data_IF_093403667401
#
_entry.id   IF_093403667401
#
_cell.length_a   1.000
_cell.length_b   1.000
_cell.length_c   1.000
_cell.angle_alpha   90.00
_cell.angle_beta   90.00
_cell.angle_gamma   90.00
#
_symmetry.space_group_name_H-M   'P 1'
#
loop_
_entity.id
_entity.type
_entity.pdbx_description
1 polymer ?
#
# COMPACT_ATOMS: atom_id res chain seq x y z
N UNK A 1 63.59 -41.17 25.95
CA UNK A 1 63.00 -42.22 25.89
C UNK A 1 61.40 -41.61 25.97
N UNK A 2 60.47 -41.60 24.71
CA UNK A 2 58.74 -42.15 24.53
C UNK A 2 58.11 -40.28 25.14
N UNK A 3 57.86 -39.49 24.74
CA UNK A 3 55.84 -38.84 24.71
C UNK A 3 55.61 -40.12 24.35
N UNK A 4 53.95 -39.61 24.09
CA UNK A 4 53.20 -38.51 24.62
C UNK A 4 52.08 -38.48 25.81
N UNK A 5 51.41 -38.00 26.02
CA UNK A 5 49.25 -37.03 26.39
C UNK A 5 49.50 -36.27 26.07
N UNK A 6 49.25 -35.49 24.77
CA UNK A 6 48.89 -34.78 24.25
C UNK A 6 47.18 -34.46 24.48
N UNK A 7 46.93 -34.16 25.65
CA UNK A 7 45.14 -33.77 25.65
C UNK A 7 44.36 -32.79 24.74
N UNK A 8 43.22 -33.70 24.25
CA UNK A 8 42.97 -33.20 22.89
C UNK A 8 41.92 -31.72 23.37
N UNK A 9 42.12 -31.18 22.63
CA UNK A 9 40.63 -29.62 23.03
C UNK A 9 40.48 -29.19 21.71
N UNK A 10 39.25 -29.93 21.20
CA UNK A 10 38.06 -28.91 21.00
C UNK A 10 38.06 -28.64 19.73
N UNK A 11 37.51 -29.23 18.72
CA UNK A 11 36.50 -28.99 17.48
C UNK A 11 36.49 -27.94 17.50
N UNK A 12 36.91 -27.00 16.10
CA UNK A 12 36.24 -25.96 15.59
C UNK A 12 34.65 -26.35 15.02
N UNK A 13 33.93 -25.23 15.85
CA UNK A 13 32.41 -25.26 15.19
C UNK A 13 32.42 -23.68 14.82
N UNK A 14 32.95 -23.36 13.52
CA UNK A 14 32.90 -22.38 12.91
C UNK A 14 31.13 -21.99 12.60
N UNK A 15 30.47 -21.56 13.44
CA UNK A 15 28.96 -21.13 13.40
C UNK A 15 29.30 -19.94 11.95
N UNK A 16 28.85 -20.30 10.75
CA UNK A 16 28.72 -19.96 9.64
C UNK A 16 26.60 -19.59 9.64
N UNK A 17 26.91 -18.71 10.50
CA UNK A 17 25.57 -17.87 10.19
C UNK A 17 25.44 -17.29 8.76
N UNK A 18 24.58 -18.21 8.31
CA UNK A 18 23.94 -17.82 7.22
C UNK A 18 22.81 -16.48 7.56
N UNK A 19 23.40 -15.00 7.42
CA UNK A 19 22.73 -14.39 7.59
C UNK A 19 21.43 -14.45 6.61
N UNK A 20 20.61 -15.20 6.49
CA UNK A 20 19.20 -14.97 5.94
C UNK A 20 18.59 -13.53 5.42
N UNK A 21 18.98 -12.65 4.45
CA UNK A 21 18.22 -11.72 4.22
C UNK A 21 16.33 -11.72 4.19
N UNK A 22 16.08 -11.46 5.58
CA UNK A 22 14.79 -10.94 5.88
C UNK A 22 14.29 -10.19 4.50
N UNK A 23 13.93 -10.14 3.93
CA UNK A 23 13.40 -9.66 2.58
C UNK A 23 11.87 -8.97 3.66
N UNK A 24 12.05 -7.64 3.98
CA UNK A 24 10.65 -7.68 4.28
C UNK A 24 9.66 -7.39 3.62
N UNK A 25 8.56 -7.99 3.22
CA UNK A 25 8.08 -8.36 2.67
C UNK A 25 6.92 -6.82 2.79
N UNK A 26 7.12 -5.87 1.74
CA UNK A 26 6.45 -4.91 2.04
C UNK A 26 4.86 -5.08 2.03
N UNK A 27 4.32 -5.07 3.03
CA UNK A 27 2.88 -5.42 3.80
C UNK A 27 2.12 -4.22 2.69
N UNK A 28 1.76 -4.30 1.61
CA UNK A 28 0.91 -3.83 0.94
C UNK A 28 -0.03 -3.56 1.74
N UNK A 29 -1.04 -1.96 1.74
CA UNK A 29 -1.77 -1.52 2.74
C UNK A 29 -2.85 -2.01 2.52
N UNK A 30 -4.01 -2.36 3.42
CA UNK A 30 -5.54 -3.49 3.11
C UNK A 30 -6.01 -1.99 2.65
N UNK A 31 -7.09 -2.84 1.74
CA UNK A 31 -7.76 -2.01 0.89
C UNK A 31 -8.67 -1.08 2.04
N UNK A 32 -9.20 -1.71 2.90
CA UNK A 32 -10.11 -1.01 3.76
C UNK A 32 -9.55 0.26 4.47
N UNK A 33 -8.28 0.01 5.07
CA UNK A 33 -7.44 0.75 5.50
C UNK A 33 -7.32 2.54 4.47
N UNK A 34 -6.41 1.72 2.94
CA UNK A 34 -6.46 2.37 1.91
C UNK A 34 -7.59 3.53 1.84
N UNK A 35 -8.88 3.23 1.74
CA UNK A 35 -10.57 3.70 1.91
C UNK A 35 -10.87 4.69 2.83
N UNK A 36 -10.40 4.10 3.84
CA UNK A 36 -10.47 5.04 5.43
C UNK A 36 -9.62 6.05 5.43
N UNK A 37 -8.38 6.19 4.53
CA UNK A 37 -7.96 6.87 4.82
C UNK A 37 -7.96 8.05 3.54
N UNK A 38 -8.45 6.92 2.20
CA UNK A 38 -8.72 8.18 1.06
C UNK A 38 -10.07 9.61 2.12
N UNK A 39 -10.92 8.81 2.28
CA UNK A 39 -11.87 9.38 3.25
C UNK A 39 -11.72 10.72 4.03
N UNK A 40 -10.73 10.29 4.90
CA UNK A 40 -10.32 11.17 5.34
C UNK A 40 -9.23 12.43 4.69
N UNK A 41 -8.92 12.19 3.76
CA UNK A 41 -8.26 12.99 2.92
C UNK A 41 -9.56 14.01 2.17
N UNK A 42 -10.55 12.79 1.71
CA UNK A 42 -11.46 13.49 1.13
C UNK A 42 -12.17 14.43 1.83
N UNK A 43 -12.45 14.11 2.95
CA UNK A 43 -12.76 15.67 4.06
C UNK A 43 -12.33 16.71 4.72
N UNK A 44 -10.73 16.85 4.18
CA UNK A 44 -9.51 18.02 4.15
C UNK A 44 -9.97 18.36 2.83
N UNK A 45 -10.66 18.50 2.22
CA UNK A 45 -10.32 18.88 0.82
C UNK A 45 -9.11 18.46 -0.46
N UNK A 46 -8.21 17.64 0.33
CA UNK A 46 -6.93 16.71 -0.35
C UNK A 46 -7.35 15.94 -1.41
N UNK A 47 -8.41 16.16 -2.81
CA UNK A 47 -8.83 15.32 -3.58
C UNK A 47 -8.14 14.83 -4.08
N UNK A 48 -6.57 15.15 -4.86
CA UNK A 48 -5.73 14.43 -5.42
C UNK A 48 -5.47 13.11 -4.44
N UNK A 49 -5.28 13.17 -3.14
CA UNK A 49 -4.62 12.48 -2.33
C UNK A 49 -5.96 11.34 -2.35
N UNK A 50 -7.08 11.89 -1.96
CA UNK A 50 -8.52 10.94 -1.64
C UNK A 50 -8.62 9.76 -2.57
N UNK A 51 -8.54 10.89 -3.96
CA UNK A 51 -9.18 9.89 -5.53
C UNK A 51 -7.98 8.76 -5.30
N UNK A 52 -6.60 9.21 -5.28
CA UNK A 52 -5.60 8.43 -5.35
C UNK A 52 -5.50 6.82 -4.48
N UNK A 53 -5.87 7.25 -3.31
CA UNK A 53 -6.21 6.21 -1.88
C UNK A 53 -7.45 5.23 -2.05
N UNK A 54 -8.60 5.84 -2.41
CA UNK A 54 -9.66 5.15 -3.26
C UNK A 54 -9.90 4.30 -4.31
N UNK A 55 -9.01 5.25 -5.33
CA UNK A 55 -8.17 4.11 -6.33
C UNK A 55 -7.65 2.85 -6.13
N UNK A 56 -7.10 3.10 -5.43
CA UNK A 56 -5.91 1.70 -4.88
C UNK A 56 -6.27 1.07 -3.91
N UNK A 57 -7.15 0.98 -3.52
CA UNK A 57 -8.13 0.30 -2.67
C UNK A 57 -9.44 -0.19 -3.53
N UNK A 58 -10.04 0.52 -4.67
CA UNK A 58 -11.00 -0.31 -5.63
C UNK A 58 -10.17 -1.28 -6.54
N UNK A 59 -9.24 -0.96 -6.90
CA UNK A 59 -7.92 -1.96 -7.67
C UNK A 59 -7.51 -3.19 -6.90
N UNK A 60 -7.66 -2.59 -5.67
CA UNK A 60 -7.23 -4.42 -4.56
C UNK A 60 -8.52 -4.74 -4.18
N UNK A 61 -9.58 -4.32 -3.94
CA UNK A 61 -10.87 -5.01 -3.42
C UNK A 61 -11.82 -5.49 -4.53
N UNK A 62 -11.93 -4.44 -5.46
CA UNK A 62 -13.06 -4.70 -6.99
C UNK A 62 -14.34 -4.33 -5.76
N UNK A 63 -14.45 -3.62 -4.88
CA UNK A 63 -15.38 -2.88 -4.41
C UNK A 63 -16.34 -2.12 -5.43
N UNK A 64 -17.41 -1.70 -5.96
CA UNK A 64 -17.84 -1.05 -7.33
C UNK A 64 -18.35 -0.22 -5.98
N UNK A 65 -18.60 -0.27 -4.79
CA UNK A 65 -19.03 0.98 -4.00
C UNK A 65 -18.01 2.43 -3.78
N UNK A 66 -16.79 1.90 -3.94
CA UNK A 66 -15.59 2.69 -4.05
C UNK A 66 -15.51 3.59 -5.22
N UNK A 67 -15.78 3.45 -6.20
CA UNK A 67 -16.30 3.84 -7.24
C UNK A 67 -16.91 5.13 -7.06
N UNK A 68 -18.28 5.20 -6.63
CA UNK A 68 -19.60 6.23 -6.10
C UNK A 68 -18.22 7.32 -5.93
N UNK A 69 -18.06 7.04 -4.69
CA UNK A 69 -16.89 7.72 -3.51
C UNK A 69 -15.41 8.71 -4.68
N UNK A 70 -14.88 7.73 -5.27
CA UNK A 70 -13.92 8.45 -6.47
C UNK A 70 -14.56 9.23 -7.35
N UNK A 71 -16.04 8.92 -7.60
CA UNK A 71 -16.80 9.90 -8.71
C UNK A 71 -17.01 11.06 -8.06
N UNK A 72 -17.53 10.66 -6.68
CA UNK A 72 -17.84 12.27 -5.68
C UNK A 72 -16.64 13.33 -5.83
N UNK A 73 -15.33 12.45 -5.44
CA UNK A 73 -14.01 13.03 -4.71
C UNK A 73 -13.67 13.76 -5.85
N UNK A 74 -13.89 13.40 -7.61
CA UNK A 74 -13.73 14.37 -8.51
C UNK A 74 -14.91 15.49 -8.90
N UNK A 75 -16.13 15.04 -8.73
CA UNK A 75 -16.89 16.11 -8.96
C UNK A 75 -16.72 16.83 -7.86
N UNK A 76 -16.31 17.03 -6.93
CA UNK A 76 -16.36 18.29 -5.59
C UNK A 76 -14.55 18.88 -5.94
N UNK A 77 -13.96 18.13 -6.56
CA UNK A 77 -12.62 18.52 -6.83
C UNK A 77 -12.71 19.32 -8.07
N UNK A 78 -13.31 19.25 -8.78
CA UNK A 78 -13.88 20.04 -10.16
C UNK A 78 -14.29 21.40 -9.45
N UNK A 79 -15.28 21.33 -8.82
CA UNK A 79 -16.24 22.49 -8.13
C UNK A 79 -15.03 23.47 -7.13
N UNK A 80 -14.03 22.99 -6.39
CA UNK A 80 -12.85 23.75 -6.07
C UNK A 80 -11.78 24.70 -6.80
N UNK A 81 -11.67 23.60 -7.96
CA UNK A 81 -10.59 24.05 -8.95
C UNK A 81 -10.93 24.39 -10.13
N UNK A 82 -12.23 24.13 -10.50
CA UNK A 82 -12.57 24.39 -12.21
C UNK A 82 -12.20 23.86 -13.12
N UNK A 83 -11.35 22.74 -13.06
CA UNK A 83 -10.51 21.81 -13.91
C UNK A 83 -11.11 21.21 -14.51
N UNK A 84 -11.55 20.91 -15.83
CA UNK A 84 -12.59 20.21 -16.65
C UNK A 84 -12.36 18.73 -16.55
N UNK A 85 -11.18 18.48 -16.17
CA UNK A 85 -10.47 17.47 -16.62
C UNK A 85 -11.48 16.04 -15.62
N UNK A 86 -11.64 16.78 -13.99
CA UNK A 86 -11.83 16.54 -13.11
C UNK A 86 -13.30 15.94 -13.20
N UNK A 87 -14.01 16.57 -13.76
CA UNK A 87 -15.70 16.48 -14.38
C UNK A 87 -15.69 15.46 -15.04
N UNK A 88 -14.94 15.13 -16.17
CA UNK A 88 -14.60 14.36 -17.54
C UNK A 88 -14.49 12.73 -16.38
N UNK A 89 -13.37 12.61 -15.41
CA UNK A 89 -13.39 11.92 -14.88
C UNK A 89 -14.51 11.46 -13.81
N UNK A 90 -15.19 12.22 -12.92
CA UNK A 90 -16.32 12.23 -12.54
C UNK A 90 -17.58 11.20 -12.77
N UNK A 91 -17.49 11.75 -14.19
CA UNK A 91 -18.44 11.31 -15.20
C UNK A 91 -18.08 9.16 -15.17
N UNK A 92 -16.91 9.61 -16.08
CA UNK A 92 -16.40 8.73 -16.51
C UNK A 92 -16.87 7.17 -15.36
N UNK A 93 -15.95 7.68 -13.81
CA UNK A 93 -16.05 6.77 -12.80
C UNK A 93 -17.56 6.57 -12.70
N UNK A 94 -18.72 7.52 -12.70
CA UNK A 94 -19.99 7.35 -12.12
C UNK A 94 -20.55 6.31 -13.40
N UNK A 95 -19.82 6.09 -14.30
CA UNK A 95 -20.61 5.44 -15.33
C UNK A 95 -20.05 4.07 -15.23
N UNK A 96 -19.22 3.58 -14.50
CA UNK A 96 -18.72 2.25 -14.42
C UNK A 96 -18.94 1.69 -13.28
N UNK A 97 -20.10 2.62 -12.35
CA UNK A 97 -20.51 2.31 -11.27
C UNK A 97 -22.14 1.83 -11.49
N UNK A 98 -22.74 2.24 -12.44
CA UNK A 98 -23.99 1.75 -13.06
C UNK A 98 -24.09 0.97 -13.81
#
# INVERSE_FOLDING_TARGET
>A
MRSPLHLALAAAISAGGVAHPSVAQAYAPDPEQLYTEGQADYAKGLFESAVKKMSDAYEQSGDPLMLYYIGQAYRDWYNESKKVEHLREAKFTFEKFI
#
